data_IF_675902757472
#
_entry.id   IF_675902757472
#
_cell.length_a   1.000
_cell.length_b   1.000
_cell.length_c   1.000
_cell.angle_alpha   90.00
_cell.angle_beta   90.00
_cell.angle_gamma   90.00
#
_symmetry.space_group_name_H-M   'P 1'
#
loop_
_entity.id
_entity.type
_entity.pdbx_description
1 polymer ?
#
# COMPACT_ATOMS: atom_id res chain seq x y z
N UNK A 1 -21.78 -20.84 20.80
CA UNK A 1 -22.03 -19.51 19.87
C UNK A 1 -20.66 -19.22 20.47
N UNK A 2 -19.93 -18.87 19.44
CA UNK A 2 -18.72 -18.63 19.76
C UNK A 2 -18.37 -17.21 19.94
N UNK A 3 -16.77 -16.70 20.37
CA UNK A 3 -16.84 -15.17 20.73
C UNK A 3 -16.99 -14.02 19.69
N UNK A 4 -17.11 -15.12 18.25
CA UNK A 4 -17.01 -14.33 17.14
C UNK A 4 -18.71 -13.88 17.02
N UNK A 5 -19.30 -14.96 17.15
CA UNK A 5 -20.86 -14.72 17.17
C UNK A 5 -21.34 -13.94 17.76
N UNK A 6 -20.71 -13.92 18.92
CA UNK A 6 -21.13 -12.65 20.46
C UNK A 6 -20.63 -11.04 19.51
N UNK A 7 -19.19 -11.16 19.15
CA UNK A 7 -18.74 -9.83 18.63
C UNK A 7 -19.90 -9.35 17.36
N UNK A 8 -20.15 -10.07 16.60
CA UNK A 8 -20.70 -9.78 14.85
C UNK A 8 -22.09 -9.34 15.57
N UNK A 9 -22.73 -9.72 16.69
CA UNK A 9 -23.85 -9.70 16.68
C UNK A 9 -24.19 -8.18 18.10
N UNK A 10 -23.15 -8.33 18.75
CA UNK A 10 -22.64 -6.95 20.00
C UNK A 10 -22.45 -5.96 18.43
N UNK A 11 -21.98 -5.65 17.06
CA UNK A 11 -21.37 -4.80 16.35
C UNK A 11 -22.94 -4.67 15.59
N UNK A 12 -23.55 -5.50 15.41
CA UNK A 12 -24.52 -5.46 14.77
C UNK A 12 -26.21 -4.77 15.71
N UNK A 13 -25.63 -4.60 17.16
CA UNK A 13 -26.09 -3.76 17.80
C UNK A 13 -25.97 -2.83 18.29
N UNK A 14 -24.54 -2.33 17.69
CA UNK A 14 -23.85 -1.16 18.48
C UNK A 14 -23.63 -0.60 17.04
N UNK A 15 -24.09 0.08 15.86
CA UNK A 15 -23.56 0.59 14.79
C UNK A 15 -23.11 1.91 14.56
N UNK A 16 -23.36 2.82 15.98
CA UNK A 16 -22.43 3.81 16.38
C UNK A 16 -21.50 3.44 16.98
N UNK A 17 -20.34 1.90 16.98
CA UNK A 17 -18.97 1.88 17.35
C UNK A 17 -18.08 1.92 16.23
N UNK A 18 -19.00 1.83 15.03
CA UNK A 18 -18.28 1.83 13.61
C UNK A 18 -18.36 3.02 13.22
N UNK A 19 -19.14 3.95 14.10
CA UNK A 19 -19.01 5.34 13.47
C UNK A 19 -18.85 6.58 14.41
N UNK A 20 -17.77 5.84 15.47
CA UNK A 20 -17.56 7.02 16.92
C UNK A 20 -16.04 7.12 16.54
N UNK A 21 -15.96 8.16 15.99
CA UNK A 21 -14.79 8.93 16.24
C UNK A 21 -14.68 9.67 18.11
N UNK A 22 -13.45 9.39 18.75
CA UNK A 22 -13.26 10.49 19.71
C UNK A 22 -12.78 11.42 18.86
N UNK A 23 -13.26 12.94 19.19
CA UNK A 23 -12.89 14.02 19.00
C UNK A 23 -11.32 14.40 18.51
N UNK A 24 -11.47 14.82 17.22
CA UNK A 24 -10.71 16.01 17.18
C UNK A 24 -10.27 16.69 17.77
N UNK A 25 -8.76 17.26 18.05
CA UNK A 25 -8.40 18.10 18.63
C UNK A 25 -8.74 19.44 17.81
N UNK A 26 -9.04 20.81 17.84
CA UNK A 26 -8.99 21.36 16.78
C UNK A 26 -7.37 22.18 16.81
N UNK A 27 -6.61 22.38 15.84
CA UNK A 27 -5.37 23.36 15.56
C UNK A 27 -4.98 23.06 14.02
N UNK A 28 -5.05 24.37 12.88
CA UNK A 28 -4.81 25.67 12.64
C UNK A 28 -2.98 24.97 12.10
N UNK A 29 -3.12 25.34 10.75
CA UNK A 29 -1.66 25.67 10.35
C UNK A 29 -1.07 24.83 9.61
N UNK A 30 -0.90 25.27 8.30
CA UNK A 30 -0.39 24.86 7.02
C UNK A 30 0.09 23.44 7.35
N UNK A 31 -0.08 22.78 6.03
CA UNK A 31 0.07 21.72 5.14
C UNK A 31 1.57 21.45 4.78
N UNK A 32 2.34 21.71 5.71
CA UNK A 32 3.40 20.61 5.09
C UNK A 32 3.24 19.61 4.91
N UNK A 33 3.31 19.04 3.68
CA UNK A 33 2.87 18.04 3.17
C UNK A 33 3.43 16.66 3.80
N UNK A 34 2.81 16.12 4.67
CA UNK A 34 2.42 15.17 5.56
C UNK A 34 3.72 14.03 5.06
N UNK A 35 4.92 14.20 5.70
CA UNK A 35 6.16 13.44 5.88
C UNK A 35 5.66 11.88 5.77
N UNK A 36 5.68 11.54 4.74
CA UNK A 36 5.28 9.73 4.92
C UNK A 36 6.73 9.36 5.76
N UNK A 37 6.83 8.63 6.52
CA UNK A 37 7.69 7.83 7.34
C UNK A 37 7.79 6.60 6.73
N UNK A 38 8.99 6.41 6.56
CA UNK A 38 9.51 5.16 5.38
C UNK A 38 10.49 4.49 6.69
N UNK A 39 10.04 3.27 7.36
CA UNK A 39 10.06 2.84 8.23
C UNK A 39 10.75 1.21 7.23
N UNK A 40 11.95 0.07 8.39
CA UNK A 40 12.10 -1.33 7.87
C UNK A 40 10.86 -1.78 7.31
N UNK A 41 11.44 -2.70 6.58
CA UNK A 41 10.09 -3.96 6.16
C UNK A 41 10.31 -4.68 7.59
N UNK A 42 8.49 -5.45 7.94
CA UNK A 42 8.35 -6.55 9.04
C UNK A 42 8.58 -7.91 8.95
N UNK A 43 9.57 -8.03 7.67
CA UNK A 43 10.49 -9.52 7.48
C UNK A 43 11.64 -9.46 7.93
N UNK A 44 12.17 -8.12 8.45
CA UNK A 44 13.45 -8.39 9.59
C UNK A 44 13.26 -8.07 11.45
N UNK A 45 11.82 -8.24 11.13
CA UNK A 45 11.67 -8.40 12.52
C UNK A 45 10.75 -9.51 13.22
N UNK A 46 11.62 -10.32 14.13
CA UNK A 46 11.59 -11.44 14.44
C UNK A 46 10.39 -12.08 15.63
N UNK A 47 9.64 -10.77 15.34
CA UNK A 47 8.05 -11.05 16.36
C UNK A 47 7.59 -12.11 15.58
N UNK A 48 7.13 -13.30 16.37
CA UNK A 48 6.33 -13.91 15.96
C UNK A 48 5.14 -13.54 15.96
N UNK A 49 4.39 -14.16 14.52
CA UNK A 49 3.29 -14.38 14.36
C UNK A 49 2.14 -14.78 15.21
N UNK A 50 1.28 -13.61 15.63
CA UNK A 50 0.21 -13.94 17.06
C UNK A 50 -0.65 -14.57 16.18
N UNK A 51 -0.68 -15.60 17.45
CA UNK A 51 -2.09 -17.14 16.93
C UNK A 51 -3.31 -16.54 16.76
N UNK A 52 -3.67 -15.05 16.82
CA UNK A 52 -4.98 -14.26 15.95
C UNK A 52 -4.49 -13.75 14.73
N UNK A 53 -3.73 -14.19 13.56
CA UNK A 53 -3.40 -14.42 12.35
C UNK A 53 -3.99 -14.71 11.73
N UNK A 54 -4.41 -16.08 11.81
CA UNK A 54 -5.34 -16.51 11.16
C UNK A 54 -6.81 -16.59 10.98
N UNK A 55 -7.03 -16.24 12.31
CA UNK A 55 -8.64 -15.30 12.56
C UNK A 55 -8.45 -14.04 11.89
N UNK A 56 -7.84 -13.12 12.09
CA UNK A 56 -7.53 -12.06 10.95
C UNK A 56 -7.39 -11.89 10.01
N UNK A 57 -6.58 -12.77 9.14
CA UNK A 57 -6.44 -13.68 7.80
C UNK A 57 -8.04 -13.81 7.60
N UNK A 58 -8.60 -14.36 8.00
CA UNK A 58 -9.58 -15.53 7.62
C UNK A 58 -10.68 -13.74 7.83
N UNK A 59 -10.99 -13.01 8.22
CA UNK A 59 -11.73 -11.49 8.62
C UNK A 59 -11.34 -11.14 7.44
N UNK A 60 -9.96 -10.47 7.13
CA UNK A 60 -9.56 -9.62 5.75
C UNK A 60 -10.29 -10.52 4.73
N UNK A 61 -10.07 -12.27 4.87
CA UNK A 61 -10.28 -12.89 3.52
C UNK A 61 -11.95 -12.80 2.81
N UNK A 62 -12.48 -12.68 4.70
CA UNK A 62 -14.23 -12.49 3.93
C UNK A 62 -14.71 -11.13 4.10
N UNK A 63 -13.92 -10.08 4.28
CA UNK A 63 -14.24 -8.89 4.31
C UNK A 63 -13.56 -8.38 2.58
N UNK A 64 -12.62 -8.80 2.32
CA UNK A 64 -12.62 -8.35 0.83
C UNK A 64 -13.14 -9.66 -0.32
N UNK A 65 -14.21 -9.24 -0.23
CA UNK A 65 -15.12 -10.13 -1.28
C UNK A 65 -15.80 -9.31 -2.03
N UNK A 66 -15.62 -7.79 -3.55
CA UNK A 66 -16.20 -7.85 -4.75
C UNK A 66 -17.62 -7.09 -4.05
N UNK A 67 -17.18 -6.44 -3.48
CA UNK A 67 -18.54 -4.97 -3.10
C UNK A 67 -18.09 -4.12 -2.96
N UNK A 68 -16.77 -3.56 -2.76
CA UNK A 68 -15.72 -2.55 -2.19
C UNK A 68 -14.86 -1.89 -3.09
N UNK A 69 -15.44 -1.76 -4.52
CA UNK A 69 -14.49 -2.08 -6.09
C UNK A 69 -14.07 -0.18 -5.81
N UNK A 70 -14.70 0.33 -5.80
CA UNK A 70 -14.95 1.67 -5.48
C UNK A 70 -14.18 2.35 -4.06
N UNK A 71 -14.14 2.12 -3.41
CA UNK A 71 -13.54 2.36 -2.23
C UNK A 71 -12.13 1.96 -2.09
N UNK A 72 -11.50 0.92 -2.71
CA UNK A 72 -10.95 0.21 -2.72
C UNK A 72 -9.70 1.10 -3.69
N UNK A 73 -10.63 1.34 -5.18
CA UNK A 73 -10.00 2.43 -5.81
C UNK A 73 -9.63 3.21 -5.40
N UNK A 74 -10.34 4.35 -4.50
CA UNK A 74 -10.06 5.76 -4.06
C UNK A 74 -9.43 5.35 -3.04
N UNK A 75 -9.13 4.10 -2.04
CA UNK A 75 -7.66 4.49 -1.52
C UNK A 75 -6.36 4.20 -1.82
N UNK A 76 -6.68 3.13 -3.04
CA UNK A 76 -5.33 2.89 -4.18
C UNK A 76 -4.85 4.44 -4.71
N UNK A 77 -5.61 5.07 -5.28
CA UNK A 77 -5.66 6.48 -6.04
C UNK A 77 -5.01 7.64 -4.79
N UNK A 78 -5.67 7.44 -3.54
CA UNK A 78 -5.02 8.71 -3.04
C UNK A 78 -3.52 7.92 -1.88
N UNK A 79 -3.53 7.03 -2.18
CA UNK A 79 -2.22 6.13 -2.10
C UNK A 79 -0.80 6.46 -2.50
N UNK A 80 -1.52 6.67 -4.02
CA UNK A 80 -0.08 6.60 -5.74
C UNK A 80 -0.04 8.49 -5.38
N UNK A 81 -1.01 8.91 -5.28
CA UNK A 81 -1.38 10.52 -5.19
C UNK A 81 -0.02 10.72 -3.98
N UNK A 82 0.05 10.33 -2.66
CA UNK A 82 0.60 11.04 -1.57
C UNK A 82 1.77 10.27 -2.18
N UNK A 83 2.31 9.37 -2.71
CA UNK A 83 3.33 8.70 -2.92
C UNK A 83 4.30 9.92 -4.19
N UNK A 84 3.70 10.48 -4.96
CA UNK A 84 3.95 11.00 -6.19
C UNK A 84 4.39 12.93 -5.65
N UNK A 85 3.70 12.82 -4.52
CA UNK A 85 4.07 13.96 -3.87
C UNK A 85 5.06 14.14 -2.97
N UNK A 86 5.48 12.71 -2.10
CA UNK A 86 6.38 12.84 -1.38
C UNK A 86 7.56 12.29 -1.93
N UNK A 87 7.88 11.74 -3.30
CA UNK A 87 8.87 11.54 -4.22
C UNK A 87 9.41 13.04 -4.62
N UNK A 88 8.09 14.06 -4.91
CA UNK A 88 8.29 15.11 -5.46
C UNK A 88 9.19 15.70 -4.45
N UNK A 89 8.86 15.46 -3.63
CA UNK A 89 9.22 16.27 -2.19
C UNK A 89 10.64 16.37 -1.46
N UNK A 90 10.71 14.78 -1.59
CA UNK A 90 12.03 14.61 -1.54
C UNK A 90 13.58 14.53 -2.52
N UNK A 91 12.68 14.87 -3.21
CA UNK A 91 14.24 15.65 -4.45
C UNK A 91 14.41 16.86 -4.42
N UNK A 92 13.19 17.48 -4.38
CA UNK A 92 13.21 18.59 -3.88
C UNK A 92 14.43 19.23 -2.66
N UNK A 93 14.15 18.39 -1.50
CA UNK A 93 15.35 18.66 -0.29
C UNK A 93 16.07 18.36 -0.41
N UNK A 94 16.77 17.19 -1.52
CA UNK A 94 17.96 17.13 -2.52
C UNK A 94 18.98 18.00 -3.07
N UNK A 95 18.02 19.16 -3.54
CA UNK A 95 18.45 20.15 -4.22
C UNK A 95 18.16 19.77 -5.83
N UNK A 96 17.46 18.49 -5.95
CA UNK A 96 17.12 17.84 -7.29
C UNK A 96 15.59 18.25 -7.97
N UNK A 97 15.31 19.26 -7.86
CA UNK A 97 14.17 20.52 -8.99
C UNK A 97 14.25 19.71 -10.44
N UNK A 98 15.24 19.76 -10.85
CA UNK A 98 15.32 18.91 -12.21
C UNK A 98 14.39 17.81 -12.32
N UNK A 99 14.80 16.91 -11.41
CA UNK A 99 14.23 15.51 -11.27
C UNK A 99 12.69 15.46 -10.84
N UNK A 100 12.64 16.33 -9.55
CA UNK A 100 11.35 16.21 -8.86
C UNK A 100 10.30 16.66 -10.28
N UNK A 101 10.76 17.13 -11.16
CA UNK A 101 9.71 17.62 -12.39
C UNK A 101 9.15 16.55 -13.21
N UNK A 102 10.19 15.79 -13.19
CA UNK A 102 9.97 14.23 -13.96
C UNK A 102 9.54 13.46 -13.64
N UNK A 103 9.08 13.62 -12.09
CA UNK A 103 8.24 12.15 -10.97
C UNK A 103 6.97 11.93 -12.13
N UNK A 104 6.41 10.91 -12.37
CA UNK A 104 5.32 10.83 -13.42
C UNK A 104 4.24 9.69 -12.21
N UNK A 105 2.89 9.86 -12.58
CA UNK A 105 2.09 8.97 -12.03
C UNK A 105 1.70 8.01 -13.33
N UNK A 106 2.62 7.20 -13.49
CA UNK A 106 2.24 6.28 -14.94
C UNK A 106 0.98 5.06 -15.09
N UNK A 107 0.58 4.88 -13.84
CA UNK A 107 -0.63 4.51 -13.33
C UNK A 107 -2.16 5.70 -13.90
N UNK A 108 -1.91 6.51 -13.47
CA UNK A 108 -2.94 7.39 -14.07
C UNK A 108 -2.83 8.08 -15.47
N UNK A 109 -1.56 8.69 -15.61
CA UNK A 109 -1.31 8.84 -17.13
C UNK A 109 -1.55 7.78 -18.27
N UNK A 110 -0.63 7.18 -18.10
CA UNK A 110 -0.70 5.92 -18.95
C UNK A 110 -1.59 4.80 -19.20
N UNK A 111 -2.17 3.93 -17.55
CA UNK A 111 -2.74 3.09 -17.33
C UNK A 111 -2.12 1.99 -16.78
N UNK A 112 -2.20 0.56 -16.38
CA UNK A 112 -1.88 -0.19 -15.82
C UNK A 112 -1.10 -1.11 -16.14
N UNK A 113 -0.36 -0.78 -17.70
CA UNK A 113 0.35 -1.55 -18.81
C UNK A 113 1.39 -1.59 -18.38
N UNK A 114 2.35 -0.49 -17.40
CA UNK A 114 3.73 -0.60 -17.23
C UNK A 114 4.14 -1.33 -16.10
N UNK A 115 3.82 -2.33 -15.25
CA UNK A 115 3.45 -3.08 -14.14
C UNK A 115 3.93 -1.96 -12.88
N UNK A 116 4.09 -0.75 -13.20
CA UNK A 116 4.44 -0.15 -11.83
C UNK A 116 3.36 1.33 -12.12
N UNK A 117 3.34 2.11 -10.57
CA UNK A 117 2.61 3.03 -10.54
C UNK A 117 3.09 4.22 -11.03
N UNK A 118 4.46 4.62 -10.32
CA UNK A 118 5.21 5.89 -10.47
C UNK A 118 6.51 5.85 -10.78
N UNK A 119 6.79 6.63 -11.90
CA UNK A 119 8.64 6.77 -12.00
C UNK A 119 8.99 8.08 -11.43
N UNK A 120 9.97 7.79 -10.80
CA UNK A 120 10.98 8.56 -10.18
C UNK A 120 12.26 8.38 -9.88
N UNK A 121 12.92 8.77 -9.10
CA UNK A 121 14.56 8.62 -9.52
C UNK A 121 15.36 9.13 -8.23
N UNK A 122 15.86 8.38 -7.52
CA UNK A 122 17.26 8.73 -6.81
C UNK A 122 17.83 10.19 -7.11
N UNK A 123 18.29 10.79 -5.51
CA UNK A 123 18.84 12.04 -5.57
C UNK A 123 20.28 12.12 -6.96
N UNK A 124 20.68 10.94 -7.02
CA UNK A 124 21.98 10.71 -7.95
C UNK A 124 21.52 10.39 -9.60
N UNK A 125 20.16 10.55 -9.42
CA UNK A 125 19.44 10.47 -10.57
C UNK A 125 19.33 8.73 -11.54
N UNK A 126 19.14 7.92 -10.84
CA UNK A 126 18.72 6.81 -10.93
C UNK A 126 17.32 6.17 -10.86
N UNK A 127 16.80 5.43 -11.84
CA UNK A 127 15.85 5.28 -11.88
C UNK A 127 15.12 4.98 -10.75
N UNK A 128 13.95 5.21 -10.39
CA UNK A 128 12.78 4.48 -9.10
C UNK A 128 11.69 3.90 -9.53
N UNK A 129 11.22 2.83 -10.06
CA UNK A 129 9.33 2.57 -10.27
C UNK A 129 9.25 1.70 -8.98
N UNK A 130 7.94 2.80 -8.87
CA UNK A 130 7.77 2.53 -7.50
C UNK A 130 5.97 1.88 -7.74
N UNK A 131 5.71 0.53 -7.47
CA UNK A 131 4.51 0.33 -7.07
C UNK A 131 3.92 0.09 -5.84
N UNK A 132 2.79 0.85 -5.59
CA UNK A 132 2.45 1.24 -4.45
C UNK A 132 0.76 0.14 -3.95
N UNK A 133 1.37 -0.49 -2.75
CA UNK A 133 0.00 -0.63 -2.08
C UNK A 133 -0.78 -0.19 -1.05
N UNK A 134 -1.70 0.12 -0.96
CA UNK A 134 -2.30 0.97 -0.04
C UNK A 134 -3.50 0.57 0.87
N UNK A 135 -2.97 0.33 2.21
CA UNK A 135 -4.32 -0.53 2.89
C UNK A 135 -4.75 0.36 4.26
N UNK A 136 -5.72 0.46 4.73
CA UNK A 136 -6.15 0.86 6.28
C UNK A 136 -5.82 -0.15 7.70
N UNK A 137 -5.59 -1.26 7.10
CA UNK A 137 -4.72 -2.34 7.69
C UNK A 137 -4.01 -1.74 8.02
N UNK A 138 -3.34 -3.25 9.15
CA UNK A 138 -1.57 -3.30 10.18
C UNK A 138 -0.68 -3.58 8.91
N UNK A 139 0.52 -3.22 9.14
CA UNK A 139 1.72 -3.71 8.13
C UNK A 139 1.60 -5.15 7.80
N UNK A 140 1.24 -6.15 7.97
CA UNK A 140 0.62 -7.50 7.62
C UNK A 140 -0.26 -7.77 6.67
N UNK A 141 -1.22 -6.75 6.30
CA UNK A 141 -2.28 -7.41 5.82
C UNK A 141 -1.56 -7.56 4.50
N UNK A 142 -2.55 -8.66 3.77
CA UNK A 142 -1.94 -9.00 2.49
C UNK A 142 -2.86 -8.10 1.57
N UNK A 143 -1.89 -8.28 -0.05
CA UNK A 143 -1.93 -7.61 -0.68
C UNK A 143 -1.72 -8.28 -2.37
N UNK A 144 -2.28 -8.00 -3.17
CA UNK A 144 -2.31 -8.65 -4.20
C UNK A 144 -1.09 -7.90 -5.16
N UNK A 145 -0.19 -8.51 -6.14
CA UNK A 145 0.15 -8.01 -6.77
C UNK A 145 0.11 -8.91 -8.48
N UNK A 146 0.00 -7.99 -9.54
CA UNK A 146 -0.27 -8.85 -10.69
C UNK A 146 0.98 -9.54 -11.63
N UNK A 147 0.46 -10.02 -12.36
CA UNK A 147 0.73 -10.99 -13.42
C UNK A 147 2.46 -10.34 -13.67
N UNK A 148 2.29 -9.14 -14.79
CA UNK A 148 2.74 -8.06 -14.90
C UNK A 148 3.45 -7.14 -14.09
N UNK A 149 2.98 -6.78 -13.02
CA UNK A 149 4.12 -6.24 -11.76
C UNK A 149 5.42 -7.12 -11.11
N UNK A 150 4.75 -7.90 -11.24
CA UNK A 150 5.83 -9.35 -10.88
C UNK A 150 7.16 -9.76 -12.04
N UNK A 151 6.41 -9.78 -13.31
CA UNK A 151 7.32 -9.55 -14.33
C UNK A 151 8.64 -8.83 -14.99
N UNK A 152 7.80 -6.94 -14.54
CA UNK A 152 8.58 -5.78 -14.29
C UNK A 152 9.38 -5.96 -13.20
N UNK A 153 9.22 -6.09 -12.17
CA UNK A 153 9.98 -6.49 -10.78
C UNK A 153 11.13 -7.16 -11.16
N UNK A 154 10.79 -8.04 -11.59
CA UNK A 154 11.87 -9.32 -11.97
C UNK A 154 13.00 -9.06 -13.63
N UNK A 155 12.47 -8.51 -14.04
CA UNK A 155 13.11 -7.65 -15.24
C UNK A 155 14.00 -6.37 -14.98
N UNK A 156 13.72 -5.57 -14.21
CA UNK A 156 14.04 -3.96 -13.40
C UNK A 156 14.46 -4.25 -12.50
N UNK A 157 15.41 -4.88 -11.67
CA UNK A 157 15.14 -5.20 -10.10
C UNK A 157 16.34 -4.36 -9.42
N UNK A 158 17.08 -3.57 -10.50
CA UNK A 158 17.44 -2.51 -9.20
C UNK A 158 17.20 -1.09 -9.09
N UNK A 159 16.26 -1.32 -10.55
CA UNK A 159 14.96 0.16 -10.50
C UNK A 159 13.64 0.13 -10.15
N UNK A 160 13.32 -1.12 -9.74
CA UNK A 160 11.85 -1.60 -9.52
C UNK A 160 11.60 -1.46 -7.60
N UNK A 161 10.64 -1.29 -7.20
CA UNK A 161 10.32 -1.14 -6.12
C UNK A 161 9.16 -1.43 -5.41
N UNK A 162 8.75 -2.36 -4.39
CA UNK A 162 7.32 -2.10 -3.92
C UNK A 162 7.13 -1.43 -2.53
N UNK A 163 6.26 -0.29 -2.37
CA UNK A 163 6.11 0.81 -1.45
C UNK A 163 4.78 0.23 -0.90
N UNK A 164 5.00 -0.45 0.63
CA UNK A 164 3.59 -0.50 1.12
C UNK A 164 2.99 0.45 1.96
N UNK A 165 2.05 1.20 1.79
CA UNK A 165 1.47 1.69 2.76
C UNK A 165 0.54 1.47 3.52
N UNK A 166 0.52 1.40 4.50
CA UNK A 166 -0.41 1.23 6.19
C UNK A 166 -1.24 2.03 7.29
N UNK A 167 -2.01 1.92 7.64
CA UNK A 167 -2.69 2.25 8.52
C UNK A 167 -3.27 4.16 7.88
N UNK A 168 -3.70 4.03 7.01
CA UNK A 168 -3.23 4.84 5.81
C UNK A 168 -4.37 6.59 6.07
N UNK A 169 -5.56 5.73 6.62
CA UNK A 169 -6.44 7.12 7.38
C UNK A 169 -6.14 7.67 8.91
N UNK A 170 -5.41 6.60 9.17
CA UNK A 170 -5.42 7.42 10.33
C UNK A 170 -3.56 8.22 10.51
N UNK A 171 -2.50 6.93 10.51
CA UNK A 171 -1.21 7.77 10.93
C UNK A 171 -0.51 6.37 10.15
N UNK A 172 -0.42 7.34 8.59
CA UNK A 172 0.04 6.20 7.27
C UNK A 172 1.57 5.96 7.94
N UNK A 173 1.83 4.95 7.54
CA UNK A 173 3.27 4.17 7.54
C UNK A 173 3.77 3.46 6.52
N UNK A 174 5.02 3.67 6.19
CA UNK A 174 5.04 3.03 4.78
C UNK A 174 6.85 1.97 5.35
N UNK A 175 7.00 0.95 4.33
CA UNK A 175 8.38 0.52 3.91
C UNK A 175 8.09 0.05 2.66
N UNK A 176 9.73 -0.18 2.62
CA UNK A 176 10.09 -0.25 0.63
C UNK A 176 10.56 -1.97 0.95
N UNK A 177 10.38 -2.98 -0.04
CA UNK A 177 10.81 -3.61 -0.53
C UNK A 177 11.29 -4.28 -2.41
N UNK A 178 12.83 -4.49 -2.03
CA UNK A 178 12.95 -4.23 -3.51
C UNK A 178 13.14 -5.90 -4.03
N UNK A 179 13.14 -6.57 -5.02
CA UNK A 179 13.21 -7.56 -5.92
C UNK A 179 14.56 -8.73 -5.14
N UNK A 180 14.68 -9.57 -5.13
CA UNK A 180 13.49 -10.64 -5.61
C UNK A 180 12.28 -10.39 -4.82
N UNK A 181 11.18 -10.52 -4.74
CA UNK A 181 9.95 -10.25 -4.06
C UNK A 181 10.15 -11.48 -3.21
N UNK A 182 10.02 -12.76 -3.51
CA UNK A 182 10.41 -14.21 -2.66
C UNK A 182 10.97 -13.95 -1.62
N UNK A 183 12.06 -13.37 -1.13
CA UNK A 183 13.03 -13.45 -0.28
C UNK A 183 12.04 -12.39 0.85
N UNK A 184 10.95 -11.83 0.32
CA UNK A 184 10.47 -11.22 1.71
C UNK A 184 9.17 -11.74 1.68
N UNK A 185 8.28 -11.95 0.99
CA UNK A 185 6.62 -12.15 0.78
C UNK A 185 6.55 -14.05 0.09
N UNK A 186 5.47 -14.27 0.66
CA UNK A 186 4.60 -15.82 0.10
C UNK A 186 3.79 -14.96 -0.71
N UNK A 187 4.24 -15.57 -1.92
CA UNK A 187 3.68 -15.24 -3.05
C UNK A 187 2.74 -16.67 -3.46
N UNK A 188 1.51 -16.24 -3.19
CA UNK A 188 -0.02 -17.34 -3.72
C UNK A 188 -0.97 -17.55 -4.81
N UNK A 189 -0.80 -18.20 -6.28
CA UNK A 189 -1.72 -17.66 -7.21
C UNK A 189 -2.93 -17.70 -7.44
N UNK A 190 -3.40 -16.75 -7.21
CA UNK A 190 -5.29 -16.26 -7.05
C UNK A 190 -6.13 -16.43 -8.37
N UNK A 191 -5.66 -15.81 -9.11
CA UNK A 191 -6.05 -15.87 -10.70
C UNK A 191 -5.30 -16.50 -11.75
N UNK A 192 -6.35 -16.81 -13.12
CA UNK A 192 -5.67 -18.04 -13.81
C UNK A 192 -6.16 -17.14 -14.76
N UNK A 193 -5.64 -17.00 -16.40
CA UNK A 193 -6.17 -16.10 -17.54
C UNK A 193 -6.33 -17.45 -18.45
N UNK A 194 -7.37 -17.79 -19.04
CA UNK A 194 -7.47 -18.33 -20.50
C UNK A 194 -7.19 -17.60 -21.79
N UNK A 195 -6.98 -18.13 -22.61
CA UNK A 195 -7.29 -18.20 -23.86
C UNK A 195 -7.53 -19.13 -24.99
N UNK A 196 -8.35 -19.04 -26.27
CA UNK A 196 -8.30 -20.05 -27.14
C UNK A 196 -7.07 -20.31 -27.92
N UNK A 197 -7.13 -21.44 -28.30
CA UNK A 197 -6.00 -21.83 -28.92
C UNK A 197 -5.95 -22.19 -30.58
#
# INVERSE_FOLDING_TARGET
MTLVDAVARWLVWNPAWLGRMPGSPPANGLHEASQIWIGPPPTLSNQHTPQELEQMLHVAKKFDVAGRDERNRALGRAGEERVVAYERSALKVAGRDDLARKVRWVSEEDGDGAGYDIASFTPHGEERLIEVKTTNGWERTPFYLSRNELAVAEERRSEWFLLRIWNFSREPKAFELRPPLDAHVSLTATAFQASFR
#
